data_IF_946722348856
#
_entry.id   IF_946722348856
#
_cell.length_a   1.000
_cell.length_b   1.000
_cell.length_c   1.000
_cell.angle_alpha   90.00
_cell.angle_beta   90.00
_cell.angle_gamma   90.00
#
_symmetry.space_group_name_H-M   'P 1'
#
loop_
_entity.id
_entity.type
_entity.pdbx_description
1 polymer ?
#
# COMPACT_ATOMS: atom_id res chain seq x y z
N UNK A 1 -28.41 67.10 -6.70
CA UNK A 1 -27.65 66.94 -5.32
C UNK A 1 -28.27 66.33 -4.12
N UNK A 2 -26.89 65.76 -3.58
CA UNK A 2 -27.18 65.23 -2.07
C UNK A 2 -28.33 65.26 -1.20
N UNK A 3 -28.67 65.01 -0.88
CA UNK A 3 -28.92 63.80 0.96
C UNK A 3 -29.82 63.12 1.43
N UNK A 4 -29.88 62.31 2.40
CA UNK A 4 -29.83 61.16 3.30
C UNK A 4 -30.44 62.15 4.37
N UNK A 5 -31.40 61.11 5.05
CA UNK A 5 -31.69 61.39 6.22
C UNK A 5 -32.20 60.19 7.54
N UNK A 6 -31.66 59.52 8.32
CA UNK A 6 -31.97 58.27 8.96
C UNK A 6 -33.29 58.42 9.67
N UNK A 7 -33.67 57.07 10.09
CA UNK A 7 -34.67 57.04 11.41
C UNK A 7 -34.40 55.96 11.94
N UNK A 8 -33.94 55.31 13.17
CA UNK A 8 -33.93 54.36 13.84
C UNK A 8 -35.27 53.64 14.11
N UNK A 9 -34.75 52.33 14.29
CA UNK A 9 -35.95 51.73 15.15
C UNK A 9 -35.49 50.25 15.85
N UNK A 10 -35.53 50.66 16.96
CA UNK A 10 -34.68 49.64 17.74
C UNK A 10 -36.26 48.45 17.90
N UNK A 11 -35.34 47.09 18.26
CA UNK A 11 -36.54 45.90 17.96
C UNK A 11 -36.20 45.34 19.92
N UNK A 12 -36.36 45.68 20.74
CA UNK A 12 -36.55 44.60 21.86
C UNK A 12 -37.19 43.44 21.58
N UNK A 13 -36.50 42.33 21.61
CA UNK A 13 -36.68 40.80 21.73
C UNK A 13 -36.34 40.49 23.21
N UNK A 14 -37.80 40.08 23.98
CA UNK A 14 -37.43 39.90 25.08
C UNK A 14 -37.69 38.48 25.14
N UNK A 15 -36.74 37.76 25.88
CA UNK A 15 -36.84 36.01 26.09
C UNK A 15 -37.66 35.94 27.62
N UNK A 16 -38.93 35.09 27.23
CA UNK A 16 -39.76 34.25 27.62
C UNK A 16 -39.67 33.21 28.25
N UNK A 17 -38.53 32.47 29.25
CA UNK A 17 -38.69 31.11 29.55
C UNK A 17 -39.98 30.39 29.81
N UNK A 18 -40.50 29.64 29.59
CA UNK A 18 -41.24 28.63 29.99
C UNK A 18 -41.06 27.79 30.49
N UNK A 19 -41.06 27.01 32.13
CA UNK A 19 -40.44 25.69 32.70
C UNK A 19 -41.76 25.12 32.55
N UNK A 20 -41.03 23.16 32.79
CA UNK A 20 -41.83 21.85 32.86
C UNK A 20 -43.48 23.09 33.81
N UNK A 21 -44.31 21.28 32.99
CA UNK A 21 -44.81 20.19 34.03
C UNK A 21 -45.80 19.52 33.83
N UNK A 22 -46.79 18.69 33.11
CA UNK A 22 -47.11 17.44 34.14
C UNK A 22 -47.45 16.26 33.81
N UNK A 23 -47.27 14.82 34.73
CA UNK A 23 -47.19 13.63 33.80
C UNK A 23 -48.25 13.06 33.29
N UNK A 24 -48.71 12.09 32.73
CA UNK A 24 -49.63 11.31 32.31
C UNK A 24 -48.80 9.92 32.34
N UNK A 25 -49.18 9.10 32.95
CA UNK A 25 -48.96 7.93 32.97
C UNK A 25 -49.81 6.58 32.13
N UNK A 26 -49.26 6.04 31.44
CA UNK A 26 -49.37 4.50 30.83
C UNK A 26 -48.42 3.71 30.84
N UNK A 27 -48.34 2.57 31.05
CA UNK A 27 -47.50 1.52 31.70
C UNK A 27 -48.42 0.79 30.20
N UNK A 28 -47.41 0.21 29.54
CA UNK A 28 -47.73 -1.07 28.51
C UNK A 28 -46.47 -1.75 28.09
N UNK A 29 -46.38 -2.76 28.73
CA UNK A 29 -45.23 -3.80 28.62
C UNK A 29 -45.90 -4.32 26.88
N UNK A 30 -44.76 -4.93 26.35
CA UNK A 30 -44.97 -5.49 25.18
C UNK A 30 -43.55 -6.06 24.21
N UNK A 31 -43.11 -6.85 24.75
CA UNK A 31 -42.12 -7.95 23.69
C UNK A 31 -41.90 -7.23 22.34
N UNK A 32 -40.78 -6.64 22.37
CA UNK A 32 -40.18 -6.85 20.70
C UNK A 32 -39.53 -8.24 20.50
N UNK A 33 -40.25 -9.14 19.65
CA UNK A 33 -40.04 -10.75 19.06
C UNK A 33 -38.65 -10.12 18.07
N UNK A 34 -37.94 -11.04 18.18
CA UNK A 34 -37.28 -11.23 17.31
C UNK A 34 -37.42 -11.32 15.68
N UNK A 35 -37.02 -11.47 14.47
CA UNK A 35 -36.73 -12.19 13.27
C UNK A 35 -36.88 -11.15 12.74
N UNK A 36 -35.58 -10.83 11.19
CA UNK A 36 -34.81 -11.43 10.75
C UNK A 36 -33.54 -10.84 10.16
N UNK A 37 -32.46 -12.12 10.15
CA UNK A 37 -31.62 -11.67 8.71
C UNK A 37 -29.85 -10.93 9.36
N UNK A 38 -29.51 -12.33 9.45
CA UNK A 38 -27.87 -11.93 9.03
C UNK A 38 -26.99 -12.25 9.87
N UNK A 39 -26.40 -13.03 10.79
CA UNK A 39 -25.64 -13.12 11.85
C UNK A 39 -23.64 -12.50 11.49
N UNK A 40 -23.54 -11.71 12.33
CA UNK A 40 -22.22 -11.34 12.74
C UNK A 40 -22.03 -10.71 14.00
N UNK A 41 -21.84 -12.03 14.78
CA UNK A 41 -21.66 -11.69 16.16
C UNK A 41 -20.45 -11.13 16.43
N UNK A 42 -20.54 -10.17 16.07
CA UNK A 42 -19.23 -8.54 16.12
C UNK A 42 -19.06 -8.29 18.11
N UNK A 43 -18.47 -9.23 18.52
CA UNK A 43 -18.20 -9.19 20.25
C UNK A 43 -16.74 -9.80 20.13
N UNK A 44 -15.59 -8.70 20.32
CA UNK A 44 -14.87 -8.71 20.68
C UNK A 44 -13.24 -8.24 19.73
N UNK A 45 -13.61 -7.33 19.01
CA UNK A 45 -13.05 -6.04 18.07
C UNK A 45 -12.55 -4.33 17.66
N UNK A 46 -14.05 -4.58 18.33
CA UNK A 46 -14.22 -3.33 17.88
C UNK A 46 -13.23 -2.00 19.12
N UNK A 47 -11.61 -2.09 18.81
CA UNK A 47 -10.84 -1.28 19.06
C UNK A 47 -10.75 -0.14 18.20
N UNK A 48 -10.59 1.05 18.63
CA UNK A 48 -11.12 2.46 17.95
C UNK A 48 -11.14 2.62 16.45
N UNK A 49 -9.97 2.88 15.34
CA UNK A 49 -10.93 2.95 13.62
C UNK A 49 -11.54 1.13 13.76
N UNK A 50 -11.89 0.55 13.64
CA UNK A 50 -12.07 -0.99 13.24
C UNK A 50 -11.48 -0.98 12.16
N UNK A 51 -12.29 -0.30 10.85
CA UNK A 51 -12.85 -0.77 10.17
C UNK A 51 -12.70 -2.72 9.95
N UNK A 52 -13.06 -3.50 10.58
CA UNK A 52 -12.02 -5.06 10.16
C UNK A 52 -12.49 -5.00 9.54
N UNK A 53 -11.75 -5.84 9.09
CA UNK A 53 -12.31 -6.89 7.87
C UNK A 53 -12.88 -6.31 6.68
N UNK A 54 -12.89 -4.76 6.43
CA UNK A 54 -13.19 -3.78 5.54
C UNK A 54 -12.91 -3.77 4.04
N UNK A 55 -11.10 -3.66 4.31
CA UNK A 55 -10.10 -3.97 3.12
C UNK A 55 -10.28 -5.28 3.17
N UNK A 56 -10.06 -5.86 1.89
CA UNK A 56 -9.73 -7.33 1.17
C UNK A 56 -8.63 -7.22 0.91
N UNK A 57 -7.85 -8.76 0.82
CA UNK A 57 -6.91 -8.91 -0.09
C UNK A 57 -7.21 -8.42 -1.97
N UNK A 58 -6.10 -7.69 -2.08
CA UNK A 58 -6.21 -7.15 -3.97
C UNK A 58 -5.96 -8.09 -4.82
N UNK A 59 -7.25 -8.39 -5.75
CA UNK A 59 -6.93 -9.70 -6.47
C UNK A 59 -6.24 -9.60 -7.71
N UNK A 60 -5.70 -8.04 -7.78
CA UNK A 60 -4.84 -7.61 -8.91
C UNK A 60 -3.64 -7.31 -8.23
N UNK A 61 -3.34 -7.50 -6.91
CA UNK A 61 -1.87 -7.08 -6.91
C UNK A 61 -1.19 -7.17 -7.54
N UNK A 62 -0.59 -7.97 -9.08
CA UNK A 62 0.28 -8.73 -10.16
C UNK A 62 0.60 -7.14 -10.97
N UNK A 63 -0.63 -6.17 -11.24
CA UNK A 63 -0.95 -5.43 -12.34
C UNK A 63 -0.47 -4.29 -11.18
N UNK A 64 -0.29 -4.04 -9.96
CA UNK A 64 -0.09 -3.15 -9.02
C UNK A 64 1.52 -2.84 -9.72
N UNK A 65 1.95 -1.15 -9.40
CA UNK A 65 2.83 -0.29 -9.81
C UNK A 65 3.34 -0.19 -8.38
N UNK A 66 4.70 -0.95 -8.59
CA UNK A 66 5.60 -0.76 -7.40
C UNK A 66 6.45 0.90 -7.14
N UNK A 67 6.08 1.86 -6.55
CA UNK A 67 6.66 2.71 -6.73
C UNK A 67 7.70 3.08 -5.23
N UNK A 68 8.14 2.37 -4.50
CA UNK A 68 8.93 2.53 -3.22
C UNK A 68 9.15 1.18 -3.02
N UNK A 69 10.65 0.89 -2.77
CA UNK A 69 11.11 -0.31 -2.28
C UNK A 69 11.98 0.20 -1.08
N UNK A 70 11.87 -0.85 -0.04
CA UNK A 70 12.82 -0.09 1.40
C UNK A 70 13.80 -1.58 1.77
N UNK A 71 14.98 -1.28 1.58
CA UNK A 71 15.89 -2.55 2.18
C UNK A 71 16.61 -2.02 3.66
N UNK A 72 16.12 -3.04 4.44
CA UNK A 72 16.95 -2.49 5.75
C UNK A 72 17.22 -4.46 6.45
N UNK A 73 18.52 -4.60 6.17
CA UNK A 73 18.58 -5.61 6.75
C UNK A 73 18.08 -6.64 6.08
N UNK A 74 17.47 -7.62 6.80
CA UNK A 74 16.96 -8.93 6.14
C UNK A 74 15.62 -8.60 5.70
N UNK A 75 15.13 -7.20 6.02
CA UNK A 75 13.67 -6.95 5.58
C UNK A 75 14.25 -6.37 4.30
N UNK A 76 13.03 -6.76 3.16
CA UNK A 76 12.65 -5.99 2.12
C UNK A 76 11.36 -6.03 1.60
N UNK A 77 11.19 -4.82 1.09
CA UNK A 77 9.56 -4.20 1.41
C UNK A 77 9.13 -4.13 -0.17
N UNK A 78 8.36 -4.34 -0.83
CA UNK A 78 8.17 -3.49 -1.85
C UNK A 78 6.64 -2.74 -1.64
N UNK A 79 6.19 -1.25 -2.30
CA UNK A 79 5.05 -1.07 -2.27
C UNK A 79 4.33 -0.35 -2.94
N UNK A 80 3.36 -1.05 -3.38
CA UNK A 80 2.39 -1.36 -4.69
C UNK A 80 1.17 -0.11 -4.77
N UNK A 81 0.86 0.34 -5.56
CA UNK A 81 -0.56 1.45 -5.70
C UNK A 81 -1.33 0.25 -7.10
N UNK A 82 -2.21 0.34 -6.67
CA UNK A 82 -3.11 -0.33 -7.85
C UNK A 82 -3.51 0.91 -8.65
N UNK A 83 -3.19 1.63 -8.69
CA UNK A 83 -3.64 3.28 -9.89
C UNK A 83 -2.56 4.09 -10.31
N UNK A 84 -2.82 4.06 -11.41
CA UNK A 84 -2.02 4.81 -12.37
C UNK A 84 -2.43 6.54 -11.79
N UNK A 85 -3.52 6.71 -11.86
CA UNK A 85 -4.40 7.94 -11.34
C UNK A 85 -4.09 8.49 -10.17
N UNK A 86 -3.61 7.70 -9.09
CA UNK A 86 -3.21 7.99 -8.15
C UNK A 86 -2.05 8.48 -7.99
N UNK A 87 -1.08 8.26 -8.41
CA UNK A 87 0.14 8.93 -9.16
C UNK A 87 0.41 10.02 -9.29
N UNK A 88 -0.38 9.85 -10.31
CA UNK A 88 -0.78 11.42 -10.78
C UNK A 88 -1.43 11.86 -9.75
N UNK A 89 -2.18 12.03 -9.05
CA UNK A 89 -2.98 12.84 -8.11
C UNK A 89 -2.01 12.97 -7.33
N UNK A 90 -1.22 12.20 -6.91
CA UNK A 90 -0.20 12.46 -6.02
C UNK A 90 1.13 13.54 -6.44
N UNK A 91 1.61 13.43 -7.32
CA UNK A 91 2.22 14.01 -7.96
C UNK A 91 1.33 16.04 -8.46
N UNK A 92 0.32 16.32 -8.83
CA UNK A 92 -0.24 17.43 -8.72
C UNK A 92 -1.11 17.94 -7.30
N UNK A 93 -0.23 17.48 -6.36
CA UNK A 93 -1.09 17.66 -4.96
C UNK A 93 -2.37 17.86 -4.72
N UNK A 94 -3.04 16.67 -5.56
CA UNK A 94 -4.38 16.59 -5.37
C UNK A 94 -5.00 15.49 -4.38
N UNK A 95 -5.78 15.45 -3.77
CA UNK A 95 -6.33 14.23 -3.05
C UNK A 95 -6.06 13.14 -4.02
N UNK A 96 -6.21 11.80 -3.45
CA UNK A 96 -6.02 10.29 -3.62
C UNK A 96 -7.10 9.78 -4.03
N UNK A 97 -7.67 9.41 -5.57
CA UNK A 97 -8.97 9.36 -5.84
C UNK A 97 -9.21 7.67 -4.41
N UNK A 98 -10.58 7.99 -4.41
CA UNK A 98 -11.50 6.55 -3.62
C UNK A 98 -11.07 5.42 -4.64
N UNK A 99 -10.90 3.75 -4.07
CA UNK A 99 -10.45 2.95 -4.31
C UNK A 99 -8.64 2.85 -4.82
N UNK A 100 -8.29 4.25 -4.07
CA UNK A 100 -7.24 3.67 -3.87
C UNK A 100 -6.57 2.36 -3.25
N UNK A 101 -5.55 1.99 -3.50
CA UNK A 101 -5.12 0.68 -2.53
C UNK A 101 -3.82 0.93 -2.74
N UNK A 102 -3.32 0.87 -1.83
CA UNK A 102 -1.71 0.68 -1.34
C UNK A 102 -1.41 -0.80 -0.57
N UNK A 103 -0.12 -1.56 -0.87
CA UNK A 103 0.04 -3.00 -0.59
C UNK A 103 1.44 -2.74 -0.34
N UNK A 104 1.88 -3.08 0.97
CA UNK A 104 3.16 -3.52 1.06
C UNK A 104 3.25 -5.01 1.34
N UNK A 105 4.07 -5.11 0.60
CA UNK A 105 4.41 -6.71 0.15
C UNK A 105 5.96 -6.71 0.90
N UNK A 106 6.00 -7.67 2.24
CA UNK A 106 6.78 -7.17 3.10
C UNK A 106 7.69 -9.06 2.83
N UNK A 107 8.96 -9.09 2.99
CA UNK A 107 9.60 -10.23 2.64
C UNK A 107 10.90 -9.98 3.94
N UNK A 108 11.24 -11.61 4.45
CA UNK A 108 12.08 -11.80 5.57
C UNK A 108 12.97 -12.98 5.22
N UNK A 109 14.57 -12.75 5.32
CA UNK A 109 15.60 -13.35 4.85
C UNK A 109 15.40 -13.94 3.67
N UNK A 110 14.91 -13.20 2.65
CA UNK A 110 14.30 -13.22 1.09
C UNK A 110 13.00 -14.57 0.89
N UNK A 111 12.52 -14.72 1.57
CA UNK A 111 11.23 -15.03 1.94
C UNK A 111 9.91 -14.08 2.43
N UNK A 112 8.42 -14.21 1.21
CA UNK A 112 7.92 -14.06 2.19
C UNK A 112 7.08 -13.77 3.15
N UNK A 113 6.95 -13.03 4.06
CA UNK A 113 6.51 -12.82 5.62
C UNK A 113 5.11 -12.48 5.81
N UNK A 114 4.58 -11.54 4.79
CA UNK A 114 3.57 -10.58 5.19
C UNK A 114 2.85 -9.60 4.22
N UNK A 115 1.29 -9.20 4.17
CA UNK A 115 1.22 -8.56 3.60
C UNK A 115 0.33 -6.97 4.41
N UNK A 116 0.80 -6.05 4.10
CA UNK A 116 -0.14 -4.94 5.01
C UNK A 116 -1.07 -4.05 3.59
N UNK A 117 -2.51 -3.49 3.85
CA UNK A 117 -3.01 -3.35 2.89
C UNK A 117 -3.68 -2.02 3.33
N UNK A 118 -3.52 -0.77 2.78
CA UNK A 118 -4.07 -0.42 3.36
C UNK A 118 -5.21 0.73 1.84
N UNK A 119 -6.58 1.03 2.26
CA UNK A 119 -7.72 1.18 0.80
C UNK A 119 -8.69 2.06 1.58
N UNK A 120 -8.22 3.55 0.52
CA UNK A 120 -9.49 4.84 0.62
C UNK A 120 -10.33 4.43 -0.28
N UNK A 121 -11.82 4.73 0.59
CA UNK A 121 -12.67 4.79 -0.25
C UNK A 121 -14.22 5.69 0.74
N UNK A 122 -14.34 6.79 -0.01
CA UNK A 122 -15.61 7.87 0.16
C UNK A 122 -16.63 7.46 0.83
N UNK A 123 -16.37 8.02 2.37
CA UNK A 123 -17.23 7.79 3.44
C UNK A 123 -16.87 6.84 4.51
N UNK A 124 -15.54 6.47 4.71
CA UNK A 124 -15.27 5.60 5.30
C UNK A 124 -14.40 6.54 6.31
N UNK A 125 -14.36 5.67 7.57
CA UNK A 125 -13.56 6.63 9.09
C UNK A 125 -15.09 7.68 9.09
N UNK A 126 -16.23 7.51 8.75
CA UNK A 126 -16.96 8.86 9.13
C UNK A 126 -17.56 8.11 10.52
N UNK A 127 -17.89 7.24 10.65
CA UNK A 127 -18.54 6.82 11.74
C UNK A 127 -17.87 7.06 12.80
N UNK A 128 -16.38 7.43 13.07
CA UNK A 128 -15.38 7.44 14.18
C UNK A 128 -15.28 9.10 14.14
N UNK A 129 -14.73 9.50 15.75
CA UNK A 129 -14.05 10.86 15.76
C UNK A 129 -13.10 11.21 14.97
N UNK A 130 -12.94 12.04 14.83
CA UNK A 130 -11.67 12.74 13.89
C UNK A 130 -10.73 12.34 14.68
N UNK A 131 -9.92 11.97 15.34
CA UNK A 131 -9.15 12.02 16.49
C UNK A 131 -8.99 10.00 16.72
N UNK A 132 -9.53 9.42 15.80
CA UNK A 132 -10.03 7.67 15.81
C UNK A 132 -9.44 7.35 14.13
N UNK A 133 -9.84 7.98 13.87
CA UNK A 133 -9.32 8.04 11.91
C UNK A 133 -8.89 8.92 11.52
N UNK A 134 -7.99 7.99 10.26
CA UNK A 134 -7.08 8.60 9.39
C UNK A 134 -7.77 8.55 8.01
N UNK A 135 -8.61 9.98 8.35
CA UNK A 135 -9.61 10.09 7.01
C UNK A 135 -10.13 8.84 6.26
N UNK A 136 -10.25 8.99 5.33
CA UNK A 136 -11.18 7.64 4.92
C UNK A 136 -10.33 6.48 4.59
N UNK A 137 -9.12 6.25 4.87
CA UNK A 137 -8.34 4.93 4.67
C UNK A 137 -8.93 3.92 6.20
N UNK A 138 -8.92 2.82 5.75
CA UNK A 138 -8.87 1.79 6.32
C UNK A 138 -7.95 0.61 6.44
N UNK A 139 -7.44 -0.18 7.14
CA UNK A 139 -6.03 -0.84 6.90
C UNK A 139 -6.52 -2.75 7.63
N UNK A 140 -5.81 -3.60 6.64
CA UNK A 140 -5.78 -4.44 6.91
C UNK A 140 -4.67 -5.60 6.71
N UNK A 141 -4.24 -6.48 7.52
CA UNK A 141 -3.12 -7.19 7.52
C UNK A 141 -3.61 -8.60 6.87
N UNK A 142 -2.75 -9.20 6.45
CA UNK A 142 -2.99 -10.67 5.39
C UNK A 142 -2.13 -10.78 5.87
N UNK A 143 -1.39 -12.53 6.06
CA UNK A 143 -0.89 -13.94 5.87
C UNK A 143 -0.09 -14.43 4.37
N UNK A 144 0.85 -14.68 4.25
CA UNK A 144 1.25 -15.52 2.87
C UNK A 144 0.21 -15.71 2.01
N UNK A 145 -0.20 -16.48 2.57
CA UNK A 145 -1.44 -17.14 2.12
C UNK A 145 -2.53 -16.71 1.62
N UNK A 146 -2.46 -14.83 1.76
CA UNK A 146 -3.78 -13.94 1.63
C UNK A 146 -4.39 -14.08 2.37
N UNK A 147 -4.74 -15.14 3.41
CA UNK A 147 -5.53 -14.79 4.43
C UNK A 147 -5.72 -13.68 5.23
N UNK A 148 -6.87 -13.22 5.83
CA UNK A 148 -6.51 -12.34 6.88
C UNK A 148 -5.86 -13.01 8.20
N UNK A 149 -5.40 -11.67 9.08
CA UNK A 149 -4.09 -12.17 9.62
C UNK A 149 -4.31 -12.01 10.83
N UNK A 150 -4.61 -12.38 12.13
CA UNK A 150 -5.56 -12.02 13.63
C UNK A 150 -4.66 -11.24 14.01
N UNK A 151 -4.82 -9.69 13.78
CA UNK A 151 -3.67 -9.02 14.21
C UNK A 151 -4.70 -7.95 15.00
N UNK A 152 -3.82 -6.89 16.02
CA UNK A 152 -4.19 -5.28 16.31
C UNK A 152 -4.02 -4.24 15.19
N UNK A 153 -5.14 -4.34 14.41
CA UNK A 153 -5.31 -2.71 13.47
C UNK A 153 -5.51 -1.68 14.01
N UNK A 154 -5.24 -1.30 15.41
CA UNK A 154 -5.49 -0.39 15.92
C UNK A 154 -4.03 0.46 15.65
N UNK A 155 -3.19 -0.67 15.43
CA UNK A 155 -1.58 -0.27 15.59
C UNK A 155 -1.24 0.42 14.26
N UNK A 156 -2.00 0.29 13.21
CA UNK A 156 -1.92 0.94 12.00
C UNK A 156 -2.12 2.34 11.64
N UNK A 157 -3.71 2.19 12.47
CA UNK A 157 -4.14 3.70 12.37
C UNK A 157 -3.19 4.68 13.17
N UNK A 158 -2.40 4.67 14.45
CA UNK A 158 -1.66 5.59 15.07
C UNK A 158 -0.09 5.35 14.58
N UNK A 159 0.20 4.03 13.85
CA UNK A 159 1.13 4.59 12.94
C UNK A 159 1.05 5.77 11.98
N UNK A 160 -0.13 5.46 11.30
CA UNK A 160 -0.16 6.57 10.51
C UNK A 160 -0.73 8.03 10.69
N UNK A 161 -1.52 7.73 12.16
CA UNK A 161 -1.91 9.18 12.19
C UNK A 161 -1.30 10.47 12.37
N UNK A 162 0.56 10.31 12.32
CA UNK A 162 1.35 11.14 12.17
C UNK A 162 1.77 11.57 11.05
N UNK A 163 1.32 10.99 9.65
CA UNK A 163 1.40 11.25 8.32
C UNK A 163 -0.53 11.59 7.85
N UNK A 164 -0.96 12.60 8.65
CA UNK A 164 -2.37 13.30 8.28
C UNK A 164 -2.02 14.64 7.43
N UNK A 165 -0.44 15.12 7.06
CA UNK A 165 0.23 16.20 5.84
C UNK A 165 -0.09 15.55 5.10
N UNK A 166 0.42 13.87 4.49
CA UNK A 166 0.53 13.01 3.38
C UNK A 166 0.01 12.22 3.29
N UNK A 167 -1.52 12.67 3.68
CA UNK A 167 -2.78 11.59 3.25
C UNK A 167 -2.53 10.49 3.94
N UNK A 168 -1.89 10.42 4.94
CA UNK A 168 -1.78 9.13 5.73
C UNK A 168 -0.35 8.70 5.47
N UNK A 169 0.08 8.76 4.57
CA UNK A 169 0.98 7.95 3.96
C UNK A 169 2.43 8.06 4.00
N UNK A 170 3.15 7.38 4.52
CA UNK A 170 4.40 7.10 4.75
C UNK A 170 5.60 7.24 3.94
N UNK A 171 5.06 7.06 2.77
CA UNK A 171 5.62 6.85 1.71
C UNK A 171 5.08 7.93 0.03
N UNK A 172 4.45 8.61 0.61
CA UNK A 172 3.22 9.97 -0.58
C UNK A 172 4.76 10.78 -1.04
N UNK A 173 6.24 10.95 -0.46
CA UNK A 173 7.21 11.05 -1.25
C UNK A 173 7.59 11.01 -2.38
N UNK A 174 7.69 9.32 -1.85
CA UNK A 174 8.20 8.54 -2.88
C UNK A 174 7.18 8.42 -4.23
N UNK A 175 5.83 8.25 -3.78
CA UNK A 175 4.86 8.54 -5.03
C UNK A 175 4.74 9.84 -5.86
N UNK A 176 5.12 11.26 -5.16
CA UNK A 176 5.01 12.59 -5.97
C UNK A 176 6.04 12.36 -6.64
N UNK A 177 7.22 11.55 -6.22
CA UNK A 177 8.67 11.45 -7.26
C UNK A 177 8.41 10.40 -8.52
N UNK A 178 8.00 9.63 -8.42
CA UNK A 178 7.66 8.32 -8.97
C UNK A 178 7.66 8.71 -10.21
N UNK A 179 8.89 8.22 -11.24
CA UNK A 179 8.49 8.23 -12.68
C UNK A 179 7.81 7.45 -13.41
N UNK A 180 6.57 7.94 -13.97
CA UNK A 180 5.70 7.17 -14.82
C UNK A 180 6.16 6.54 -16.50
N UNK A 181 6.80 7.15 -16.92
CA UNK A 181 7.74 6.92 -17.98
C UNK A 181 8.91 5.39 -17.69
N UNK A 182 8.71 4.92 -16.65
CA UNK A 182 9.23 3.58 -16.38
C UNK A 182 8.32 2.78 -16.70
N UNK A 183 6.78 3.08 -15.93
CA UNK A 183 6.05 1.70 -16.14
C UNK A 183 5.78 1.54 -17.90
N UNK A 184 5.97 2.46 -18.73
CA UNK A 184 6.19 2.69 -19.70
C UNK A 184 7.20 1.76 -20.88
N UNK A 185 8.05 1.96 -20.13
CA UNK A 185 9.17 0.77 -20.41
C UNK A 185 9.41 -0.03 -20.57
N UNK A 186 8.61 -0.89 -19.07
CA UNK A 186 8.39 -2.36 -18.62
C UNK A 186 7.45 -2.94 -19.73
N UNK A 187 6.27 -2.45 -19.88
CA UNK A 187 5.54 -2.85 -20.59
C UNK A 187 5.61 -2.91 -22.12
N UNK A 188 6.68 -2.36 -22.82
CA UNK A 188 7.24 -2.31 -23.96
C UNK A 188 8.11 -3.13 -24.44
N UNK A 189 8.53 -3.72 -22.87
CA UNK A 189 9.80 -4.64 -23.01
C UNK A 189 8.96 -5.94 -23.43
N UNK A 190 7.86 -6.08 -23.34
CA UNK A 190 7.02 -7.65 -22.92
C UNK A 190 6.01 -7.63 -24.34
N UNK A 191 6.17 -6.77 -25.34
CA UNK A 191 5.86 -6.32 -26.27
C UNK A 191 7.16 -7.38 -27.42
N UNK A 192 6.89 -7.87 -28.43
CA UNK A 192 8.06 -8.84 -29.06
C UNK A 192 8.47 -7.61 -30.27
N UNK A 193 9.64 -7.61 -29.52
CA UNK A 193 10.81 -7.29 -31.01
C UNK A 193 11.79 -8.24 -31.52
N UNK A 194 10.97 -8.29 -32.59
CA UNK A 194 12.43 -8.81 -33.55
C UNK A 194 13.95 -8.86 -33.06
N UNK A 195 14.96 -9.32 -32.79
CA UNK A 195 15.90 -8.99 -32.16
C UNK A 195 16.56 -9.23 -33.85
N UNK A 196 16.47 -7.97 -34.29
CA UNK A 196 17.65 -7.78 -35.84
C UNK A 196 19.21 -7.90 -35.13
N UNK A 197 19.55 -8.87 -35.87
CA UNK A 197 20.95 -9.45 -35.41
C UNK A 197 21.62 -7.72 -35.70
N UNK A 198 22.68 -8.03 -34.36
CA UNK A 198 23.49 -7.50 -34.32
C UNK A 198 24.86 -7.54 -35.01
N UNK A 199 25.54 -7.12 -36.12
CA UNK A 199 26.72 -7.25 -36.64
C UNK A 199 28.10 -7.32 -35.71
N UNK A 200 28.54 -8.38 -35.26
CA UNK A 200 29.43 -8.57 -34.54
C UNK A 200 30.95 -8.49 -34.91
N UNK A 201 30.88 -7.42 -36.15
CA UNK A 201 32.16 -7.08 -37.04
C UNK A 201 33.45 -6.03 -36.02
N UNK A 202 32.89 -5.07 -34.48
CA UNK A 202 33.56 -4.53 -33.96
C UNK A 202 34.33 -4.91 -32.84
N UNK A 203 33.91 -5.68 -31.72
CA UNK A 203 34.65 -6.75 -31.20
C UNK A 203 35.64 -7.14 -30.72
N UNK A 204 36.96 -6.80 -30.62
CA UNK A 204 38.22 -6.68 -30.40
C UNK A 204 38.34 -6.45 -29.36
N UNK A 205 38.53 -8.05 -28.79
CA UNK A 205 39.07 -8.52 -27.51
C UNK A 205 40.60 -8.72 -27.53
N UNK A 206 41.19 -7.63 -26.49
CA UNK A 206 42.60 -7.63 -26.01
C UNK A 206 42.93 -8.59 -25.24
N UNK A 207 44.08 -9.52 -25.77
CA UNK A 207 44.70 -10.25 -24.88
C UNK A 207 45.51 -9.72 -23.80
N UNK A 208 45.20 -9.91 -22.31
CA UNK A 208 45.99 -9.41 -21.18
C UNK A 208 47.27 -10.55 -21.49
N UNK A 209 47.97 -10.02 -21.57
CA UNK A 209 50.23 -10.02 -21.34
C UNK A 209 50.24 -10.19 -19.98
N UNK A 210 50.55 -11.08 -19.52
CA UNK A 210 51.39 -11.23 -18.47
C UNK A 210 52.94 -11.22 -18.33
N UNK A 211 52.93 -10.32 -17.22
CA UNK A 211 54.43 -9.73 -16.47
C UNK A 211 54.79 -9.20 -15.41
N UNK A 212 54.84 -9.70 -14.24
CA UNK A 212 55.77 -9.73 -13.59
C UNK A 212 55.52 -8.07 -12.38
N UNK A 213 54.87 -8.18 -11.00
CA UNK A 213 56.24 -7.69 -10.12
C UNK A 213 55.81 -8.36 -8.57
N UNK A 214 56.27 -9.50 -8.20
CA UNK A 214 57.03 -9.85 -6.81
C UNK A 214 56.04 -8.90 -5.75
N UNK A 215 55.61 -10.47 -4.83
CA UNK A 215 55.43 -10.57 -3.79
C UNK A 215 55.43 -11.70 -2.94
N UNK A 216 55.98 -12.19 -2.24
CA UNK A 216 55.90 -13.95 -1.60
C UNK A 216 55.38 -13.79 -0.75
N UNK A 217 54.33 -15.13 -0.80
CA UNK A 217 54.39 -15.97 0.34
C UNK A 217 53.30 -15.56 1.79
N UNK A 218 52.59 -15.73 2.35
CA UNK A 218 51.75 -16.53 3.48
C UNK A 218 50.54 -17.40 2.75
N UNK A 219 50.31 -19.12 2.38
CA UNK A 219 49.53 -20.02 3.07
C UNK A 219 47.67 -19.33 2.66
N UNK A 220 47.29 -20.19 1.78
CA UNK A 220 47.10 -21.62 1.54
C UNK A 220 45.87 -22.23 2.56
N UNK A 221 44.33 -22.14 2.01
CA UNK A 221 43.61 -23.28 1.65
C UNK A 221 42.25 -23.22 1.10
N UNK A 222 42.40 -23.97 0.05
CA UNK A 222 41.26 -24.88 -0.78
C UNK A 222 39.87 -23.92 -0.89
N UNK A 223 39.64 -23.94 -1.93
CA UNK A 223 38.35 -24.71 -2.96
C UNK A 223 38.37 -23.99 -4.19
N UNK A 224 39.36 -24.63 -5.11
CA UNK A 224 38.69 -24.40 -6.50
C UNK A 224 38.54 -25.33 -7.71
N UNK A 225 37.21 -25.40 -6.95
CA UNK A 225 36.05 -26.82 -7.32
C UNK A 225 35.47 -25.97 -9.29
N UNK A 226 36.02 -25.78 -9.68
CA UNK A 226 35.86 -25.05 -10.96
C UNK A 226 34.87 -24.38 -11.61
N UNK A 227 34.46 -22.67 -11.48
CA UNK A 227 33.29 -22.20 -11.15
C UNK A 227 32.49 -22.29 -12.76
N UNK A 228 33.24 -22.95 -14.01
CA UNK A 228 32.84 -23.21 -15.24
C UNK A 228 31.77 -24.30 -14.95
N UNK A 229 31.65 -25.87 -14.16
CA UNK A 229 31.05 -26.53 -14.34
C UNK A 229 29.71 -26.30 -13.18
N UNK A 230 29.77 -25.36 -11.97
CA UNK A 230 28.68 -24.61 -11.52
C UNK A 230 27.99 -23.76 -12.26
N UNK A 231 28.53 -22.82 -13.22
CA UNK A 231 27.45 -22.08 -13.95
C UNK A 231 26.73 -22.88 -15.09
N UNK A 232 27.62 -23.96 -15.37
CA UNK A 232 26.75 -24.62 -16.43
C UNK A 232 25.77 -25.89 -15.74
N UNK A 233 25.75 -26.42 -14.68
CA UNK A 233 24.44 -27.02 -14.07
C UNK A 233 23.63 -25.82 -12.80
N UNK A 234 23.96 -24.56 -12.72
CA UNK A 234 22.80 -23.43 -12.48
C UNK A 234 22.41 -23.01 -14.17
N UNK A 235 22.93 -22.85 -15.23
CA UNK A 235 21.93 -23.02 -16.69
C UNK A 235 21.79 -24.04 -16.70
N UNK A 236 21.51 -25.50 -16.66
CA UNK A 236 20.80 -26.51 -16.71
C UNK A 236 19.03 -26.13 -15.81
N UNK A 237 19.78 -26.30 -14.97
CA UNK A 237 18.50 -25.53 -13.80
C UNK A 237 17.41 -24.54 -14.59
N UNK A 238 17.82 -23.46 -14.75
CA UNK A 238 16.74 -22.63 -15.45
C UNK A 238 16.42 -22.73 -16.84
N UNK A 239 17.23 -23.92 -17.65
CA UNK A 239 16.37 -23.98 -19.00
C UNK A 239 15.62 -25.22 -18.29
N UNK A 240 15.64 -25.90 -17.73
CA UNK A 240 14.92 -27.47 -17.31
C UNK A 240 13.44 -26.03 -16.54
N UNK A 241 13.44 -25.22 -15.75
CA UNK A 241 12.72 -24.29 -15.19
C UNK A 241 12.01 -23.88 -16.38
N UNK A 242 12.52 -23.08 -17.40
CA UNK A 242 11.76 -21.98 -18.26
C UNK A 242 11.07 -23.25 -18.97
N UNK A 243 11.10 -24.23 -19.56
CA UNK A 243 10.64 -25.20 -20.64
C UNK A 243 9.12 -25.79 -19.86
N UNK A 244 9.31 -26.26 -18.54
CA UNK A 244 8.25 -26.42 -17.98
C UNK A 244 7.32 -25.76 -17.82
N UNK A 245 7.52 -24.43 -17.89
CA UNK A 245 6.55 -22.95 -18.26
C UNK A 245 5.62 -22.84 -19.62
N UNK A 246 6.31 -23.95 -20.41
CA UNK A 246 5.41 -24.12 -21.66
C UNK A 246 4.71 -25.73 -22.27
N UNK A 247 4.49 -26.18 -20.93
CA UNK A 247 3.56 -27.71 -20.74
C UNK A 247 2.26 -27.50 -19.80
N UNK A 248 2.15 -26.58 -19.89
CA UNK A 248 0.64 -26.35 -19.83
C UNK A 248 -0.41 -25.40 -21.03
#
# INVERSE_FOLDING_TARGET
>A
MKKRLFHSLALLLALTLTACNNNDTGTMDTSHQEEDSSGAKSGEYAEIGSGANLVKFPEDLEKGIVFATYDRGDIHEDIYVNSKEAIEAAQNGEELPSGTVITLVGYKDGELDQYLVMEKRTGWGSQYSPEEHNGEWEYQAFTPDKEVRPDNIGRCFSCHANQERDDYMNSMDQMKEFDLGDISQSKNSSSETPIAAIPTEHWKVSEISDHLNDSKDVNKEESNLKNEEKAKKIQAVLLKMYLQQYKS
#
